data_IF_850675442704
#
_entry.id   IF_850675442704
#
_cell.length_a   1.000
_cell.length_b   1.000
_cell.length_c   1.000
_cell.angle_alpha   90.00
_cell.angle_beta   90.00
_cell.angle_gamma   90.00
#
_symmetry.space_group_name_H-M   'P 1'
#
loop_
_entity.id
_entity.type
_entity.pdbx_description
1 polymer ?
#
# COMPACT_ATOMS: atom_id res chain seq x y z
N UNK A 1 13.78 10.91 -21.74
CA UNK A 1 13.89 9.85 -20.55
C UNK A 1 12.16 10.37 -20.09
N UNK A 2 11.56 10.16 -20.19
CA UNK A 2 10.26 9.66 -19.67
C UNK A 2 9.79 9.11 -18.28
N UNK A 3 10.07 9.72 -17.50
CA UNK A 3 9.69 8.96 -16.51
C UNK A 3 8.27 8.95 -16.13
N UNK A 4 7.51 7.76 -15.86
CA UNK A 4 6.14 7.48 -15.70
C UNK A 4 5.71 8.30 -14.52
N UNK A 5 5.83 9.13 -14.23
CA UNK A 5 4.86 9.65 -12.80
C UNK A 5 3.58 9.29 -12.69
N UNK A 6 3.56 8.96 -11.29
CA UNK A 6 2.02 8.61 -10.87
C UNK A 6 1.74 9.88 -9.79
N UNK A 7 0.57 9.97 -10.05
CA UNK A 7 -0.29 11.26 -9.93
C UNK A 7 -0.26 10.82 -7.62
N UNK A 8 -0.63 12.08 -7.38
CA UNK A 8 -0.16 12.26 -6.31
C UNK A 8 -1.83 13.11 -5.38
N UNK A 9 -2.47 12.46 -4.55
CA UNK A 9 -3.34 13.22 -3.76
C UNK A 9 -3.54 13.37 -2.35
N UNK A 10 -4.01 13.92 -1.27
CA UNK A 10 -4.70 14.07 0.13
C UNK A 10 -5.77 13.62 0.01
N UNK A 11 -5.97 12.17 1.21
CA UNK A 11 -6.93 11.94 1.79
C UNK A 11 -6.78 12.15 3.45
N UNK A 12 -7.86 13.41 3.48
CA UNK A 12 -8.14 14.48 4.55
C UNK A 12 -9.05 12.78 5.78
N UNK A 13 -9.02 12.80 6.92
CA UNK A 13 -9.99 12.53 7.39
C UNK A 13 -10.11 13.00 9.33
N UNK A 14 -11.44 13.69 9.34
CA UNK A 14 -11.63 13.46 11.01
C UNK A 14 -12.33 12.45 12.00
N UNK A 15 -10.74 12.68 13.16
CA UNK A 15 -11.11 11.78 13.87
C UNK A 15 -12.78 11.99 14.90
N UNK A 16 -13.48 11.68 15.49
CA UNK A 16 -14.48 12.17 16.36
C UNK A 16 -14.73 11.20 17.46
N UNK A 17 -14.87 12.19 18.81
CA UNK A 17 -15.21 11.35 19.84
C UNK A 17 -16.64 10.72 19.75
N UNK A 18 -17.31 9.95 21.13
CA UNK A 18 -18.39 9.33 21.21
C UNK A 18 -19.54 10.57 21.10
N UNK A 19 -19.02 11.82 21.11
CA UNK A 19 -20.11 12.89 21.12
C UNK A 19 -19.67 13.93 20.00
N UNK A 20 -19.50 13.02 19.59
CA UNK A 20 -19.22 13.89 17.76
C UNK A 20 -18.19 15.46 17.26
N UNK A 21 -17.68 15.18 18.65
CA UNK A 21 -16.45 16.76 18.55
C UNK A 21 -15.22 15.85 18.15
N UNK A 22 -14.73 16.82 17.13
CA UNK A 22 -13.19 16.89 16.59
C UNK A 22 -11.98 16.50 17.60
N UNK A 23 -11.66 14.84 17.74
CA UNK A 23 -10.20 14.52 18.71
C UNK A 23 -9.10 14.84 17.38
N UNK A 24 -9.27 14.41 16.62
CA UNK A 24 -7.93 14.84 15.50
C UNK A 24 -8.12 14.86 13.77
N UNK A 25 -7.44 15.64 13.48
CA UNK A 25 -7.50 15.65 11.70
C UNK A 25 -6.49 15.03 11.35
N UNK A 26 -6.31 14.30 10.33
CA UNK A 26 -5.43 13.09 9.40
C UNK A 26 -5.18 13.62 8.29
N UNK A 27 -4.14 14.16 7.91
CA UNK A 27 -3.86 14.37 6.35
C UNK A 27 -2.71 12.66 5.74
N UNK A 28 -3.42 12.40 4.75
CA UNK A 28 -1.93 11.27 4.51
C UNK A 28 -1.87 12.08 2.84
N UNK A 29 -1.03 11.44 2.65
CA UNK A 29 -0.44 11.93 1.03
C UNK A 29 -0.45 10.26 0.36
N UNK A 30 -1.45 10.35 -0.49
CA UNK A 30 -1.73 9.21 -1.45
C UNK A 30 -0.85 8.97 -2.72
N UNK A 31 -0.27 7.84 -3.45
CA UNK A 31 0.08 7.70 -4.70
C UNK A 31 -1.29 7.00 -5.45
N UNK A 32 -1.85 7.67 -6.51
CA UNK A 32 -3.01 7.13 -7.45
C UNK A 32 -2.51 6.40 -8.62
N UNK A 33 -1.85 5.10 -7.47
CA UNK A 33 -1.66 3.60 -8.12
C UNK A 33 -2.74 3.03 -9.06
N UNK A 34 -4.15 3.59 -9.25
CA UNK A 34 -5.12 3.11 -9.90
C UNK A 34 -4.67 3.36 -11.36
N UNK A 35 -4.45 4.95 -11.53
CA UNK A 35 -4.12 5.21 -12.87
C UNK A 35 -3.22 4.52 -13.95
N UNK A 36 -2.74 3.14 -13.38
CA UNK A 36 -1.96 2.57 -14.39
C UNK A 36 -3.09 1.82 -15.24
N UNK A 37 -2.72 2.53 -16.58
CA UNK A 37 -3.68 1.29 -17.49
C UNK A 37 -3.39 0.37 -17.58
N UNK A 38 -4.87 -0.27 -17.89
CA UNK A 38 -5.03 -1.80 -17.52
C UNK A 38 -4.55 -2.87 -18.60
N UNK A 39 -3.56 -2.38 -19.81
CA UNK A 39 -3.41 -3.12 -20.66
C UNK A 39 -1.67 -3.90 -20.78
N UNK A 40 -1.02 -3.03 -19.34
CA UNK A 40 0.59 -3.91 -19.33
C UNK A 40 0.58 -4.09 -17.97
N UNK A 41 0.48 -3.69 -17.06
CA UNK A 41 0.65 -4.73 -15.59
C UNK A 41 -0.57 -5.28 -14.70
N UNK A 42 -1.61 -5.21 -15.15
CA UNK A 42 -2.58 -5.51 -14.43
C UNK A 42 -2.54 -6.73 -13.83
N UNK A 43 -2.40 -8.06 -14.77
CA UNK A 43 -2.08 -9.42 -14.46
C UNK A 43 -1.19 -9.64 -13.84
N UNK A 44 -0.52 -9.02 -13.20
CA UNK A 44 0.78 -9.05 -12.39
C UNK A 44 1.10 -8.69 -11.27
N UNK A 45 -0.19 -8.13 -10.44
CA UNK A 45 -0.28 -7.91 -9.43
C UNK A 45 -1.92 -8.37 -8.04
N UNK A 46 -1.59 -9.71 -8.32
CA UNK A 46 -2.31 -10.05 -7.32
C UNK A 46 -1.75 -10.62 -6.34
N UNK A 47 -1.15 -9.63 -5.03
CA UNK A 47 -0.51 -10.51 -4.06
C UNK A 47 -1.13 -11.65 -3.58
N UNK A 48 -0.16 -13.01 -3.71
CA UNK A 48 -0.83 -14.47 -3.77
C UNK A 48 -1.47 -14.09 -2.17
N UNK A 49 -2.47 -13.79 -1.77
CA UNK A 49 -3.79 -13.50 -0.84
C UNK A 49 -3.48 -15.51 -0.87
N UNK A 50 -3.45 -16.03 0.41
CA UNK A 50 -2.82 -17.48 0.35
C UNK A 50 -4.30 -17.83 0.52
N UNK A 51 -4.90 -19.27 -0.34
CA UNK A 51 -6.16 -19.30 -0.67
C UNK A 51 -6.40 -20.10 0.71
N UNK A 52 -7.64 -19.94 0.93
CA UNK A 52 -7.88 -20.19 2.35
C UNK A 52 -8.36 -21.83 2.70
N UNK A 53 -8.66 -22.32 1.24
CA UNK A 53 -8.49 -23.46 1.32
C UNK A 53 -7.58 -24.64 1.80
N UNK A 54 -6.13 -24.01 1.06
CA UNK A 54 -5.28 -24.33 1.44
C UNK A 54 -4.68 -24.07 2.66
N UNK A 55 -5.01 -23.28 3.39
CA UNK A 55 -4.58 -22.76 5.00
C UNK A 55 -5.13 -23.83 5.54
N UNK A 56 -6.72 -24.10 5.05
CA UNK A 56 -7.76 -24.95 5.96
C UNK A 56 -6.85 -26.69 5.91
N UNK A 57 -6.52 -26.81 4.63
CA UNK A 57 -5.34 -28.10 4.74
C UNK A 57 -4.35 -28.44 5.55
N UNK A 58 -3.51 -27.33 5.48
CA UNK A 58 -2.26 -26.96 6.13
C UNK A 58 -2.55 -27.42 7.77
N UNK A 59 -3.79 -26.44 8.65
CA UNK A 59 -4.52 -26.64 10.08
C UNK A 59 -4.93 -28.16 10.00
N UNK A 60 -5.69 -28.69 8.97
CA UNK A 60 -6.11 -29.67 8.99
C UNK A 60 -5.17 -31.13 9.50
N UNK A 61 -4.18 -30.63 8.54
CA UNK A 61 -2.50 -31.74 8.53
C UNK A 61 -2.17 -31.69 9.73
N UNK A 62 -1.55 -30.11 10.23
CA UNK A 62 -1.69 -30.03 11.87
C UNK A 62 -2.16 -30.89 12.66
N UNK A 63 -3.19 -30.56 13.15
CA UNK A 63 -4.27 -31.12 13.91
C UNK A 63 -3.76 -32.98 13.54
N UNK A 64 -3.69 -33.63 12.44
CA UNK A 64 -3.94 -35.07 12.09
C UNK A 64 -2.09 -35.16 12.85
N UNK A 65 -1.80 -34.93 12.60
CA UNK A 65 -0.09 -35.22 12.51
C UNK A 65 0.16 -34.61 14.46
N UNK A 66 -0.67 -33.45 15.12
CA UNK A 66 0.11 -33.02 16.59
C UNK A 66 0.76 -32.16 16.56
N UNK A 67 1.21 -31.36 15.33
CA UNK A 67 2.23 -29.92 15.00
C UNK A 67 1.42 -28.52 15.46
N UNK A 68 2.36 -28.31 16.19
CA UNK A 68 2.17 -26.97 16.82
C UNK A 68 2.72 -25.65 15.60
N UNK A 69 1.44 -24.73 15.33
CA UNK A 69 2.37 -23.94 14.26
C UNK A 69 1.88 -22.28 14.69
N UNK A 70 2.71 -21.29 14.50
CA UNK A 70 2.74 -20.12 14.99
C UNK A 70 2.37 -19.25 13.67
N UNK A 71 1.22 -18.65 13.87
CA UNK A 71 1.07 -17.43 12.80
C UNK A 71 1.52 -16.31 13.47
N UNK A 72 2.34 -15.59 12.36
CA UNK A 72 2.52 -14.53 12.84
C UNK A 72 2.06 -13.19 11.78
N UNK A 73 1.43 -12.07 12.50
CA UNK A 73 1.09 -10.94 11.40
C UNK A 73 2.35 -9.92 11.75
N UNK A 74 2.92 -9.81 10.50
CA UNK A 74 3.69 -8.21 10.88
C UNK A 74 3.36 -7.41 10.23
N UNK A 75 3.27 -6.66 11.01
CA UNK A 75 2.82 -5.35 11.16
C UNK A 75 3.31 -4.48 9.77
N UNK A 76 2.65 -3.80 8.92
CA UNK A 76 3.66 -3.12 7.70
C UNK A 76 4.44 -4.09 6.80
N UNK A 77 4.95 -5.62 6.70
CA UNK A 77 5.24 -6.15 5.84
C UNK A 77 5.36 -5.84 4.22
N UNK A 78 4.23 -5.08 4.23
CA UNK A 78 3.71 -4.92 3.01
C UNK A 78 5.18 -3.35 2.22
N UNK A 79 4.79 -2.64 3.52
CA UNK A 79 5.87 -0.99 3.53
C UNK A 79 7.27 -1.68 3.60
N UNK A 80 7.73 -2.86 4.13
CA UNK A 80 9.20 -3.05 4.15
C UNK A 80 10.04 -4.37 2.68
N UNK A 81 8.67 -4.18 2.00
CA UNK A 81 9.52 -4.99 0.52
C UNK A 81 10.36 -3.84 -0.01
N UNK A 82 11.33 -4.66 -1.12
CA UNK A 82 12.06 -3.84 -1.65
C UNK A 82 11.23 -3.43 -2.64
N UNK A 83 11.13 -2.56 -3.12
CA UNK A 83 10.96 -1.23 -4.84
C UNK A 83 11.85 -2.03 -6.02
N UNK A 84 10.82 -3.43 -6.85
CA UNK A 84 11.71 -3.82 -7.58
C UNK A 84 12.17 -2.49 -8.66
N UNK A 85 11.42 -1.59 -8.93
CA UNK A 85 11.45 -0.34 -9.99
C UNK A 85 11.36 1.19 -8.75
N UNK A 86 12.20 1.82 -9.28
CA UNK A 86 11.83 3.00 -8.75
C UNK A 86 10.66 3.54 -9.36
N UNK A 87 9.51 4.11 -8.46
CA UNK A 87 8.54 4.77 -8.57
C UNK A 87 8.22 6.50 -8.13
N UNK A 88 8.22 7.36 -9.56
CA UNK A 88 8.05 8.63 -9.05
C UNK A 88 6.80 9.32 -8.89
N UNK A 89 6.52 10.32 -8.30
CA UNK A 89 5.30 10.56 -7.97
C UNK A 89 5.58 12.33 -8.21
N UNK A 90 4.30 12.86 -8.70
CA UNK A 90 3.70 14.39 -8.82
C UNK A 90 4.12 15.10 -7.43
N UNK A 91 4.40 16.38 -7.61
CA UNK A 91 4.18 17.20 -6.45
C UNK A 91 3.31 17.12 -5.79
N UNK A 92 2.47 16.59 -4.57
CA UNK A 92 1.40 16.81 -4.22
C UNK A 92 0.55 18.74 -4.09
N UNK A 93 -0.20 18.77 -4.37
CA UNK A 93 -0.86 20.37 -4.53
C UNK A 93 -0.78 21.28 -3.08
N UNK A 94 -0.59 22.00 -2.98
CA UNK A 94 -0.03 22.55 -1.49
C UNK A 94 0.96 23.02 -1.48
N UNK A 95 2.53 22.36 -1.60
CA UNK A 95 3.50 22.64 -1.88
C UNK A 95 3.86 23.59 -2.83
N UNK A 96 4.95 24.94 -2.22
CA UNK A 96 5.56 25.89 -3.22
C UNK A 96 6.53 25.04 -3.60
N UNK A 97 6.52 24.18 -4.78
CA UNK A 97 7.82 23.50 -5.42
C UNK A 97 7.40 23.15 -6.86
N UNK A 98 8.37 23.87 -7.77
CA UNK A 98 8.26 24.15 -8.97
C UNK A 98 7.72 22.23 -9.48
N UNK A 99 6.88 21.95 -9.57
CA UNK A 99 5.90 20.95 -10.15
C UNK A 99 6.82 20.70 -11.56
N UNK A 100 7.54 21.42 -12.21
CA UNK A 100 7.93 20.75 -13.57
C UNK A 100 9.83 20.85 -13.73
N UNK A 101 10.11 21.09 -12.89
CA UNK A 101 11.35 20.84 -12.28
C UNK A 101 11.65 19.78 -11.15
N UNK A 102 11.01 19.36 -10.03
CA UNK A 102 10.67 18.53 -9.23
C UNK A 102 9.56 17.13 -8.86
N UNK A 103 10.41 15.71 -8.94
CA UNK A 103 9.77 14.93 -8.42
C UNK A 103 9.44 14.33 -6.97
N UNK A 104 9.64 13.57 -6.53
CA UNK A 104 9.16 12.93 -5.60
C UNK A 104 9.69 11.03 -5.76
N UNK A 105 10.43 10.93 -4.86
CA UNK A 105 10.74 9.32 -5.22
C UNK A 105 10.11 8.60 -3.80
N UNK A 106 10.33 7.55 -4.62
CA UNK A 106 9.17 6.65 -3.02
C UNK A 106 10.66 5.77 -2.84
N UNK A 107 10.65 5.88 -1.62
CA UNK A 107 12.03 5.10 -1.10
C UNK A 107 12.21 3.91 -0.61
N UNK A 108 10.30 3.15 -0.23
CA UNK A 108 9.56 1.77 0.05
C UNK A 108 8.69 1.51 -0.53
N UNK A 109 8.36 0.57 -0.92
CA UNK A 109 7.04 -0.23 -1.09
C UNK A 109 5.41 0.47 -0.28
N UNK A 110 4.57 0.89 -0.50
CA UNK A 110 3.44 1.89 0.01
C UNK A 110 2.66 0.10 -0.20
#
# INVERSE_FOLDING_TARGET
MDYKLVGTTWAFKLKKNHLNQVTERKARLCAQGFRKTAEVEFNKKYAPMGILNSLRALIAHACIKKIYFHQIDIRSAFLNAPLNQNAYLNIPQGLNIDCKKYFLCLNKAI
#
